data_IF_555314572887
#
_entry.id   IF_555314572887
#
_cell.length_a   1.000
_cell.length_b   1.000
_cell.length_c   1.000
_cell.angle_alpha   90.00
_cell.angle_beta   90.00
_cell.angle_gamma   90.00
#
_symmetry.space_group_name_H-M   'P 1'
#
loop_
_entity.id
_entity.type
_entity.pdbx_description
1 polymer ?
#
# COMPACT_ATOMS: atom_id res chain seq x y z
N UNK A 1 37.46 12.70 -60.75
CA UNK A 1 36.92 13.69 -59.85
C UNK A 1 35.08 13.49 -60.40
N UNK A 2 34.47 12.51 -61.27
CA UNK A 2 33.24 12.38 -61.33
C UNK A 2 32.65 11.36 -59.88
N UNK A 3 34.04 10.01 -59.52
CA UNK A 3 33.45 9.08 -58.50
C UNK A 3 32.79 9.93 -57.27
N UNK A 4 33.87 10.77 -57.01
CA UNK A 4 33.73 11.32 -55.39
C UNK A 4 32.11 12.11 -55.27
N UNK A 5 31.33 12.76 -56.49
CA UNK A 5 30.51 13.65 -56.78
C UNK A 5 29.09 12.42 -56.75
N UNK A 6 29.43 11.38 -57.20
CA UNK A 6 28.48 10.03 -57.55
C UNK A 6 28.19 9.80 -55.90
N UNK A 7 29.18 9.41 -55.48
CA UNK A 7 29.43 8.69 -53.53
C UNK A 7 29.17 10.12 -52.59
N UNK A 8 29.35 10.94 -52.72
CA UNK A 8 28.71 11.70 -52.24
C UNK A 8 27.30 12.17 -52.40
N UNK A 9 26.54 12.27 -53.81
CA UNK A 9 25.32 12.08 -53.47
C UNK A 9 24.33 11.30 -53.12
N UNK A 10 24.70 9.77 -53.27
CA UNK A 10 24.66 8.49 -52.71
C UNK A 10 24.57 8.25 -51.48
N UNK A 11 25.32 9.17 -50.91
CA UNK A 11 25.74 9.09 -49.13
C UNK A 11 25.11 9.46 -48.29
N UNK A 12 24.51 11.30 -49.29
CA UNK A 12 23.73 12.25 -48.58
C UNK A 12 22.75 11.85 -48.18
N UNK A 13 21.70 11.14 -48.45
CA UNK A 13 20.27 10.44 -48.12
C UNK A 13 20.58 9.46 -46.43
N UNK A 14 21.77 9.09 -46.36
CA UNK A 14 22.02 8.29 -45.37
C UNK A 14 22.49 9.20 -44.18
N UNK A 15 23.37 10.32 -44.52
CA UNK A 15 24.00 11.02 -43.68
C UNK A 15 22.42 12.20 -42.85
N UNK A 16 20.97 11.99 -43.86
CA UNK A 16 20.47 12.60 -43.96
C UNK A 16 19.33 11.98 -42.56
N UNK A 17 19.22 10.68 -42.81
CA UNK A 17 18.62 9.90 -42.08
C UNK A 17 19.37 9.30 -40.59
N UNK A 18 20.55 9.34 -40.23
CA UNK A 18 21.44 9.40 -39.28
C UNK A 18 21.25 10.78 -38.21
N UNK A 19 21.31 11.78 -39.26
CA UNK A 19 21.20 13.10 -38.49
C UNK A 19 19.73 13.12 -37.82
N UNK A 20 18.91 12.74 -38.09
CA UNK A 20 17.36 12.59 -38.20
C UNK A 20 17.62 11.56 -36.75
N UNK A 21 17.77 10.39 -37.00
CA UNK A 21 17.83 9.62 -36.20
C UNK A 21 18.32 10.54 -34.43
N UNK A 22 19.35 10.88 -34.99
CA UNK A 22 20.31 11.63 -33.72
C UNK A 22 19.15 12.88 -32.67
N UNK A 23 18.67 13.66 -34.08
CA UNK A 23 18.13 14.58 -32.97
C UNK A 23 16.61 14.01 -32.29
N UNK A 24 16.00 12.81 -33.18
CA UNK A 24 14.94 12.18 -32.63
C UNK A 24 15.65 11.19 -31.46
N UNK A 25 16.70 10.73 -31.21
CA UNK A 25 17.10 10.61 -29.70
C UNK A 25 17.33 11.47 -28.73
N UNK A 26 17.76 12.93 -29.02
CA UNK A 26 17.77 13.94 -28.32
C UNK A 26 16.43 14.45 -28.28
N UNK A 27 15.45 14.34 -28.83
CA UNK A 27 14.04 14.45 -28.32
C UNK A 27 13.70 13.38 -27.43
N UNK A 28 13.65 12.18 -27.42
CA UNK A 28 13.22 11.00 -26.33
C UNK A 28 14.44 11.26 -25.28
N UNK A 29 15.35 11.33 -25.49
CA UNK A 29 16.47 11.99 -23.89
C UNK A 29 15.85 13.09 -23.21
N UNK A 30 15.29 14.31 -24.00
CA UNK A 30 14.71 15.71 -23.10
C UNK A 30 13.85 15.22 -22.72
N UNK A 31 12.67 14.85 -23.39
CA UNK A 31 11.46 14.23 -22.82
C UNK A 31 11.57 13.30 -21.47
N UNK A 32 12.85 12.49 -21.59
CA UNK A 32 12.87 11.49 -20.75
C UNK A 32 13.46 12.58 -19.57
N UNK A 33 14.29 13.42 -19.45
CA UNK A 33 14.93 14.28 -18.07
C UNK A 33 13.70 15.23 -17.88
N UNK A 34 12.63 16.10 -18.55
CA UNK A 34 11.92 16.64 -17.94
C UNK A 34 10.75 15.72 -17.13
N UNK A 35 10.28 14.24 -17.56
CA UNK A 35 9.75 13.86 -17.10
C UNK A 35 10.08 13.56 -15.40
N UNK A 36 11.22 13.51 -15.26
CA UNK A 36 11.71 13.07 -14.02
C UNK A 36 11.94 14.76 -13.49
N UNK A 37 12.44 15.83 -14.03
CA UNK A 37 11.98 17.20 -13.46
C UNK A 37 10.91 17.44 -13.10
N UNK A 38 9.94 17.23 -13.62
CA UNK A 38 8.56 17.67 -13.06
C UNK A 38 8.34 17.27 -12.05
N UNK A 39 8.67 16.33 -11.56
CA UNK A 39 7.88 15.85 -10.08
C UNK A 39 8.91 16.27 -9.09
N UNK A 40 10.12 16.27 -9.58
CA UNK A 40 11.53 16.95 -8.77
C UNK A 40 10.57 18.10 -8.14
N UNK A 41 10.29 18.91 -9.70
CA UNK A 41 9.71 20.57 -9.39
C UNK A 41 8.55 20.62 -8.41
N UNK A 42 7.47 19.43 -8.90
CA UNK A 42 6.65 19.71 -8.29
C UNK A 42 6.76 19.33 -6.40
N UNK A 43 7.75 18.17 -6.48
CA UNK A 43 7.57 17.69 -4.98
C UNK A 43 8.52 19.17 -4.04
N UNK A 44 9.60 19.90 -4.85
CA UNK A 44 10.50 20.89 -4.53
C UNK A 44 9.15 22.13 -3.62
N UNK A 45 8.97 22.57 -5.09
CA UNK A 45 7.57 23.14 -4.62
C UNK A 45 6.74 22.62 -3.61
N UNK A 46 6.29 21.89 -3.44
CA UNK A 46 5.47 21.16 -2.14
C UNK A 46 6.53 21.04 -1.13
N UNK A 47 8.02 21.17 -0.88
CA UNK A 47 8.67 20.89 0.14
C UNK A 47 8.91 22.35 0.30
N UNK A 48 9.21 23.74 -0.24
CA UNK A 48 9.14 25.02 -0.44
C UNK A 48 7.97 25.60 0.59
N UNK A 49 6.28 24.97 0.07
CA UNK A 49 5.67 25.32 0.74
C UNK A 49 5.20 24.71 2.32
N UNK A 50 5.67 23.57 2.59
CA UNK A 50 6.04 23.02 3.56
C UNK A 50 6.81 23.62 4.69
N UNK A 51 8.14 24.37 4.36
CA UNK A 51 8.77 24.65 4.77
C UNK A 51 8.80 26.57 4.90
N UNK A 52 7.36 27.16 4.43
CA UNK A 52 7.18 28.16 4.28
C UNK A 52 6.02 28.33 5.21
N UNK A 53 5.45 26.97 5.92
CA UNK A 53 4.24 26.69 6.34
C UNK A 53 4.89 26.62 7.74
N UNK A 54 5.98 26.00 7.53
CA UNK A 54 6.90 25.47 9.18
C UNK A 54 7.37 26.60 9.63
N UNK A 55 7.82 28.09 8.81
CA UNK A 55 8.83 29.00 8.97
C UNK A 55 7.49 30.15 9.58
N UNK A 56 6.31 30.28 9.26
CA UNK A 56 5.15 30.56 9.34
C UNK A 56 4.61 30.46 10.84
N UNK A 57 4.65 28.81 11.17
CA UNK A 57 4.57 28.59 12.51
C UNK A 57 5.53 28.54 13.54
N UNK A 58 6.49 28.53 12.73
CA UNK A 58 7.42 29.29 13.82
C UNK A 58 7.87 30.65 14.59
N UNK A 59 7.23 31.80 13.17
CA UNK A 59 7.44 32.82 13.53
C UNK A 59 6.19 33.65 14.18
N UNK A 60 5.03 32.93 14.02
CA UNK A 60 3.85 32.96 15.08
C UNK A 60 3.70 31.79 15.35
N UNK A 61 4.27 31.80 17.28
CA UNK A 61 4.81 31.01 18.38
C UNK A 61 2.94 30.98 18.83
N UNK A 62 2.63 30.06 17.79
CA UNK A 62 0.89 30.20 18.87
C UNK A 62 0.29 28.91 18.07
N UNK A 63 0.36 28.01 19.33
CA UNK A 63 -0.45 26.33 18.84
C UNK A 63 -1.58 26.10 18.01
N UNK A 64 -1.85 26.42 17.33
CA UNK A 64 -3.60 26.80 16.98
C UNK A 64 -4.05 26.01 15.33
N UNK A 65 -3.53 24.79 15.12
CA UNK A 65 -4.17 23.43 14.74
C UNK A 65 -5.01 23.27 16.06
N UNK A 66 -5.45 24.71 17.21
CA UNK A 66 -6.67 23.83 18.29
C UNK A 66 -7.46 23.13 17.25
N UNK A 67 -8.01 21.74 17.09
CA UNK A 67 -9.51 21.67 17.11
C UNK A 67 -10.45 22.37 18.69
N UNK A 68 -11.13 22.83 17.54
CA UNK A 68 -11.85 23.56 18.43
C UNK A 68 -12.16 22.77 19.43
N UNK A 69 -12.65 23.38 20.92
CA UNK A 69 -12.50 23.07 21.69
C UNK A 69 -13.49 21.99 21.96
N UNK A 70 -14.52 22.39 21.72
CA UNK A 70 -15.99 21.75 21.14
C UNK A 70 -15.57 20.00 20.53
N UNK A 71 -14.57 20.17 19.50
CA UNK A 71 -14.31 18.88 19.06
C UNK A 71 -13.24 17.83 19.30
N UNK A 72 -12.40 18.50 20.29
CA UNK A 72 -11.51 17.65 21.45
C UNK A 72 -12.65 16.86 22.18
N UNK A 73 -13.65 18.07 23.01
CA UNK A 73 -14.31 16.93 24.14
C UNK A 73 -15.48 15.50 23.02
N UNK A 74 -15.13 16.13 21.94
CA UNK A 74 -16.25 15.02 20.84
C UNK A 74 -15.40 14.02 20.77
N UNK A 75 -13.47 14.27 20.53
CA UNK A 75 -12.52 13.10 19.74
C UNK A 75 -12.49 12.60 21.55
N UNK A 76 -12.13 12.84 22.67
CA UNK A 76 -12.18 12.25 23.80
C UNK A 76 -13.17 10.93 24.21
N UNK A 77 -14.26 12.17 24.32
CA UNK A 77 -15.91 11.15 24.05
C UNK A 77 -15.47 9.76 23.52
N UNK A 78 -15.85 9.86 21.69
CA UNK A 78 -15.24 8.69 20.66
C UNK A 78 -13.98 8.19 21.11
N UNK A 79 -13.30 8.65 21.76
CA UNK A 79 -11.71 7.75 22.55
C UNK A 79 -12.42 6.82 23.64
N UNK A 80 -13.32 7.52 24.10
CA UNK A 80 -13.66 7.01 25.54
C UNK A 80 -14.68 5.77 25.56
N UNK A 81 -15.84 6.08 24.10
CA UNK A 81 -16.51 4.84 23.70
C UNK A 81 -15.96 4.04 23.11
N UNK A 82 -14.70 4.26 22.17
CA UNK A 82 -14.00 3.07 21.37
C UNK A 82 -13.31 2.46 22.37
N UNK A 83 -12.62 2.47 23.40
CA UNK A 83 -12.14 1.76 24.00
C UNK A 83 -12.85 0.60 25.07
N UNK A 84 -14.14 1.14 25.31
CA UNK A 84 -15.30 0.59 25.89
C UNK A 84 -15.65 -0.37 25.02
N UNK A 85 -16.60 0.07 23.92
CA UNK A 85 -16.42 -1.02 22.44
C UNK A 85 -15.44 -1.94 22.53
N UNK A 86 -14.05 -1.68 22.51
CA UNK A 86 -12.99 -2.75 22.13
C UNK A 86 -13.54 -3.41 23.38
N UNK A 87 -13.32 -3.43 24.57
CA UNK A 87 -13.12 -4.32 25.54
C UNK A 87 -14.45 -5.08 25.59
N UNK A 88 -15.42 -4.42 25.27
CA UNK A 88 -16.84 -5.54 25.05
C UNK A 88 -16.80 -6.58 23.59
N UNK A 89 -15.64 -6.04 22.97
CA UNK A 89 -16.01 -6.75 21.28
C UNK A 89 -14.85 -8.26 22.02
N UNK A 90 -13.93 -8.00 22.63
CA UNK A 90 -13.36 -8.44 23.12
C UNK A 90 -13.39 -9.40 24.45
N UNK A 91 -14.85 -9.15 25.09
CA UNK A 91 -14.83 -10.25 26.33
C UNK A 91 -15.90 -10.90 25.44
N UNK A 92 -16.94 -10.32 24.39
CA UNK A 92 -17.56 -11.56 23.40
C UNK A 92 -16.77 -12.83 22.72
N UNK A 93 -15.87 -11.89 22.00
CA UNK A 93 -14.84 -12.75 21.03
C UNK A 93 -14.02 -13.99 22.17
N UNK A 94 -13.67 -13.56 23.18
CA UNK A 94 -13.11 -14.88 23.90
C UNK A 94 -14.41 -15.62 24.57
N UNK A 95 -15.75 -15.06 24.63
CA UNK A 95 -16.79 -16.19 25.43
C UNK A 95 -17.15 -16.75 24.27
N UNK A 96 -17.43 -16.90 23.03
CA UNK A 96 -17.70 -17.40 21.47
C UNK A 96 -16.22 -18.28 21.48
N UNK A 97 -14.98 -17.83 21.32
CA UNK A 97 -14.04 -19.06 21.45
C UNK A 97 -14.17 -20.09 22.42
N UNK A 98 -14.28 -19.64 23.62
CA UNK A 98 -14.46 -20.94 24.59
C UNK A 98 -15.64 -22.08 23.98
N UNK A 99 -16.54 -21.67 23.60
CA UNK A 99 -17.50 -22.10 23.14
C UNK A 99 -17.44 -22.73 22.15
N UNK A 100 -16.93 -22.32 21.05
CA UNK A 100 -16.54 -23.11 19.85
C UNK A 100 -15.82 -24.54 20.60
N UNK A 101 -14.60 -24.22 21.38
CA UNK A 101 -13.49 -25.02 21.62
C UNK A 101 -14.07 -26.23 22.59
N UNK A 102 -15.11 -26.03 23.01
CA UNK A 102 -16.01 -26.69 24.08
C UNK A 102 -16.31 -27.53 23.29
N UNK A 103 -17.17 -27.13 21.60
CA UNK A 103 -17.94 -27.87 20.87
C UNK A 103 -16.72 -28.94 19.90
N UNK A 104 -15.98 -28.27 19.60
CA UNK A 104 -14.39 -28.97 18.76
C UNK A 104 -14.70 -30.38 20.04
N UNK A 105 -14.26 -30.36 21.35
CA UNK A 105 -13.55 -31.32 22.30
C UNK A 105 -15.07 -32.05 22.45
N UNK A 106 -16.34 -31.81 22.37
CA UNK A 106 -17.07 -33.00 22.30
C UNK A 106 -17.68 -33.27 20.97
N UNK A 107 -17.38 -32.80 19.91
CA UNK A 107 -17.11 -33.95 18.46
C UNK A 107 -16.29 -34.49 18.25
N UNK A 108 -14.62 -34.37 18.68
CA UNK A 108 -14.13 -35.48 19.15
C UNK A 108 -13.97 -36.39 20.11
N UNK A 109 -14.49 -36.29 21.49
CA UNK A 109 -15.20 -37.49 22.16
C UNK A 109 -16.14 -38.05 21.45
N UNK A 110 -17.53 -37.39 20.27
CA UNK A 110 -18.59 -38.14 19.93
C UNK A 110 -17.59 -39.26 18.17
N UNK A 111 -16.95 -38.61 17.94
CA UNK A 111 -16.10 -39.12 16.89
C UNK A 111 -15.40 -40.53 17.55
N UNK A 112 -14.56 -40.53 18.62
CA UNK A 112 -13.90 -41.17 19.36
C UNK A 112 -14.65 -42.54 19.87
N UNK A 113 -15.74 -42.21 20.14
CA UNK A 113 -16.84 -43.05 21.00
C UNK A 113 -17.52 -44.24 19.43
N UNK A 114 -17.81 -43.56 19.02
CA UNK A 114 -18.51 -44.10 17.47
C UNK A 114 -17.57 -45.25 16.85
N UNK A 115 -16.45 -44.49 16.71
CA UNK A 115 -14.94 -45.74 16.76
C UNK A 115 -14.67 -47.15 16.96
N UNK A 116 -14.71 -46.67 18.71
CA UNK A 116 -15.00 -47.55 19.96
C UNK A 116 -15.88 -48.49 19.86
N UNK A 117 -17.24 -48.24 19.66
CA UNK A 117 -18.67 -49.04 18.86
C UNK A 117 -18.18 -49.78 17.84
N UNK A 118 -18.15 -48.99 16.74
CA UNK A 118 -17.73 -50.29 15.64
C UNK A 118 -16.41 -51.50 16.00
N UNK A 119 -15.21 -50.61 16.85
CA UNK A 119 -14.21 -51.79 16.77
C UNK A 119 -14.81 -52.64 17.49
N UNK A 120 -15.71 -52.41 18.83
CA UNK A 120 -16.38 -53.36 19.55
C UNK A 120 -17.47 -54.60 19.01
N UNK A 121 -18.34 -53.85 17.77
CA UNK A 121 -19.03 -54.52 16.78
C UNK A 121 -18.10 -55.41 16.22
N UNK A 122 -17.33 -54.88 15.45
CA UNK A 122 -16.37 -56.30 14.45
C UNK A 122 -15.85 -57.00 15.57
N UNK A 123 -15.31 -57.10 16.90
CA UNK A 123 -14.71 -57.83 17.54
C UNK A 123 -15.78 -59.00 17.70
N UNK A 124 -16.82 -58.52 18.21
CA UNK A 124 -18.39 -59.20 18.71
C UNK A 124 -18.56 -60.23 17.48
N UNK A 125 -18.36 -60.14 16.11
CA UNK A 125 -18.57 -60.69 14.73
C UNK A 125 -17.45 -61.59 14.50
N UNK A 126 -16.36 -60.95 15.44
CA UNK A 126 -15.11 -62.34 14.81
C UNK A 126 -14.92 -63.22 16.17
N UNK A 127 -15.37 -63.03 17.14
CA UNK A 127 -15.67 -64.07 18.45
C UNK A 127 -16.72 -64.87 17.78
#
# INVERSE_FOLDING_TARGET
>A
MTDIWVTFNQSFPFLLIIFGLVIFYFIIREIRIMYTKTRIAKLDLEKEKLQLIKADLEQKGHPFFRVSPAKQEELRSLDEENTMLETDIFAQQSAVEKRIQRLESKVKLTKLDRMIEKIKKEEDRLG
#
